data_IF_580301538410
#
_entry.id   IF_580301538410
#
_cell.length_a   1.000
_cell.length_b   1.000
_cell.length_c   1.000
_cell.angle_alpha   90.00
_cell.angle_beta   90.00
_cell.angle_gamma   90.00
#
_symmetry.space_group_name_H-M   'P 1'
#
loop_
_entity.id
_entity.type
_entity.pdbx_description
1 polymer ?
#
# COMPACT_ATOMS: atom_id res chain seq x y z
N UNK A 1 8.85 -23.03 -2.15
CA UNK A 1 8.87 -24.56 -0.92
C UNK A 1 8.58 -25.59 -1.31
N UNK A 2 9.29 -26.62 -1.06
CA UNK A 2 8.75 -27.71 -1.49
C UNK A 2 7.77 -28.12 -0.20
N UNK A 3 6.57 -29.40 -1.18
CA UNK A 3 5.59 -29.85 -0.52
C UNK A 3 6.34 -30.45 1.00
N UNK A 4 7.43 -31.01 0.88
CA UNK A 4 8.04 -31.71 1.92
C UNK A 4 8.42 -30.91 2.89
N UNK A 5 8.61 -29.41 2.66
CA UNK A 5 8.80 -28.51 3.82
C UNK A 5 7.59 -28.82 5.39
N UNK A 6 6.35 -28.37 4.51
CA UNK A 6 5.47 -28.21 5.01
C UNK A 6 4.88 -29.25 6.15
N UNK A 7 5.13 -30.54 5.43
CA UNK A 7 5.34 -32.19 6.12
C UNK A 7 5.97 -32.04 6.91
N UNK A 8 7.07 -31.60 7.09
CA UNK A 8 8.05 -31.85 8.12
C UNK A 8 7.76 -30.59 9.52
N UNK A 9 7.26 -29.21 9.35
CA UNK A 9 6.68 -29.00 9.98
C UNK A 9 5.46 -28.79 10.91
N UNK A 10 4.58 -29.92 10.00
CA UNK A 10 3.31 -30.47 10.32
C UNK A 10 3.55 -31.24 11.28
N UNK A 11 4.29 -32.11 11.15
CA UNK A 11 4.84 -33.47 11.65
C UNK A 11 5.16 -33.28 13.13
N UNK A 12 6.13 -32.82 13.35
CA UNK A 12 7.09 -31.61 14.23
C UNK A 12 5.85 -30.97 15.15
N UNK A 13 4.90 -30.51 14.80
CA UNK A 13 3.90 -29.88 15.22
C UNK A 13 2.88 -30.97 16.19
N UNK A 14 2.77 -31.95 15.47
CA UNK A 14 1.36 -33.12 15.38
C UNK A 14 2.33 -33.68 16.57
N UNK A 15 3.73 -34.30 16.65
CA UNK A 15 4.40 -34.62 17.26
C UNK A 15 4.73 -34.28 19.04
N UNK A 16 5.50 -32.58 19.16
CA UNK A 16 4.86 -32.29 20.17
C UNK A 16 3.51 -31.71 20.76
N UNK A 17 2.95 -31.82 19.81
CA UNK A 17 1.48 -31.83 20.85
C UNK A 17 0.86 -33.25 20.93
N UNK A 18 1.57 -34.23 20.84
CA UNK A 18 1.21 -35.76 21.26
C UNK A 18 0.41 -35.92 20.26
N UNK A 19 -0.08 -35.58 18.83
CA UNK A 19 -0.81 -36.28 17.99
C UNK A 19 -0.48 -36.79 17.04
N UNK A 20 -1.36 -38.54 17.26
CA UNK A 20 -0.61 -39.49 16.15
C UNK A 20 -1.34 -38.72 14.72
N UNK A 21 -0.88 -38.55 13.68
CA UNK A 21 -1.16 -38.76 11.90
C UNK A 21 -1.25 -39.51 11.11
N UNK A 22 -1.73 -40.04 10.41
CA UNK A 22 -2.04 -40.36 8.83
C UNK A 22 -1.09 -40.10 8.27
N UNK A 23 -0.18 -40.46 7.12
CA UNK A 23 0.50 -39.75 5.82
C UNK A 23 -0.21 -38.86 5.01
N UNK A 24 -1.40 -39.21 4.78
CA UNK A 24 -2.18 -38.72 3.91
C UNK A 24 -3.41 -37.46 5.02
N UNK A 25 -3.76 -37.54 6.30
CA UNK A 25 -3.95 -36.97 6.81
C UNK A 25 -2.87 -35.66 7.25
N UNK A 26 -1.51 -35.81 7.39
CA UNK A 26 0.04 -35.35 7.30
C UNK A 26 -0.33 -33.79 6.01
N UNK A 27 -0.50 -34.69 4.46
CA UNK A 27 -0.14 -33.87 3.87
C UNK A 27 -1.57 -33.07 3.89
N UNK A 28 -2.33 -33.59 3.99
CA UNK A 28 -3.69 -33.05 3.55
C UNK A 28 -3.54 -31.46 4.82
N UNK A 29 -3.08 -31.53 5.92
CA UNK A 29 -2.77 -30.25 7.02
C UNK A 29 -1.61 -29.71 6.10
N UNK A 30 -0.93 -30.23 6.01
CA UNK A 30 0.25 -29.71 4.91
C UNK A 30 0.10 -28.59 3.80
N UNK A 31 -1.13 -29.45 3.30
CA UNK A 31 -1.39 -28.22 2.23
C UNK A 31 -2.36 -27.65 2.30
N UNK A 32 -3.07 -27.34 3.34
CA UNK A 32 -3.76 -26.29 4.34
C UNK A 32 -3.57 -25.45 4.52
N UNK A 33 -1.96 -25.27 5.52
CA UNK A 33 -1.00 -24.96 6.12
C UNK A 33 -0.08 -23.95 4.88
N UNK A 34 -0.15 -24.51 3.95
CA UNK A 34 0.58 -24.21 2.67
C UNK A 34 0.11 -22.98 1.58
N UNK A 35 -1.56 -23.50 2.01
CA UNK A 35 -2.16 -22.27 1.25
C UNK A 35 -2.81 -21.36 2.37
N UNK A 36 -2.80 -21.29 3.41
CA UNK A 36 -2.91 -20.17 4.43
C UNK A 36 -1.65 -19.52 4.47
N UNK A 37 -0.66 -19.83 4.35
CA UNK A 37 0.74 -18.99 4.03
C UNK A 37 0.49 -18.27 2.93
N UNK A 38 0.23 -18.35 2.11
CA UNK A 38 0.43 -18.21 0.49
C UNK A 38 -0.37 -17.10 0.68
N UNK A 39 -1.83 -17.03 1.49
CA UNK A 39 -2.66 -15.95 1.34
C UNK A 39 -2.84 -14.99 2.73
N UNK A 40 -1.13 -15.47 3.37
CA UNK A 40 -1.26 -14.42 4.51
C UNK A 40 -0.32 -13.33 4.48
N UNK A 41 -0.15 -12.84 3.49
CA UNK A 41 0.76 -11.68 3.30
C UNK A 41 -0.42 -10.59 2.27
N UNK A 42 -1.51 -11.76 1.49
CA UNK A 42 -2.77 -10.45 0.97
C UNK A 42 -3.68 -9.86 2.65
N UNK A 43 -3.58 -11.25 3.64
CA UNK A 43 -4.92 -10.70 4.80
C UNK A 43 -4.25 -9.47 5.82
N UNK A 44 -2.46 -9.87 5.77
CA UNK A 44 -2.25 -8.66 6.80
C UNK A 44 -1.37 -7.77 6.07
N UNK A 45 -1.40 -7.64 5.07
CA UNK A 45 -1.38 -6.09 4.24
C UNK A 45 0.92 -6.26 4.04
N UNK A 46 1.19 -7.38 4.25
CA UNK A 46 2.85 -7.64 4.07
C UNK A 46 2.85 -8.17 2.82
N UNK A 47 2.98 -6.79 1.54
CA UNK A 47 3.30 -6.72 0.45
C UNK A 47 4.58 -6.82 -0.08
N UNK A 48 5.11 -7.72 -0.52
CA UNK A 48 6.35 -8.39 -0.64
C UNK A 48 7.13 -7.28 -1.62
N UNK A 49 8.43 -7.16 -1.04
CA UNK A 49 8.61 -5.27 -0.95
C UNK A 49 9.18 -6.01 -2.74
N UNK A 50 9.47 -4.70 -3.21
CA UNK A 50 10.25 -4.55 -4.74
C UNK A 50 9.05 -4.43 -5.71
N UNK A 51 8.21 -4.68 -5.51
CA UNK A 51 7.09 -4.72 -6.35
C UNK A 51 7.40 -3.27 -7.29
N UNK A 52 6.62 -3.51 -8.89
CA UNK A 52 6.76 -2.64 -9.50
C UNK A 52 6.54 -1.21 -9.28
N UNK A 53 4.92 -1.47 -8.51
CA UNK A 53 4.00 -0.53 -8.28
C UNK A 53 4.45 0.12 -6.37
N UNK A 54 5.93 -0.44 -6.29
CA UNK A 54 6.35 0.69 -5.18
C UNK A 54 6.70 1.71 -5.59
N UNK A 55 6.99 1.94 -6.81
CA UNK A 55 7.94 3.61 -7.55
C UNK A 55 6.46 3.98 -7.48
N UNK A 56 6.07 3.77 -8.20
CA UNK A 56 4.45 4.15 -8.24
C UNK A 56 3.39 4.59 -7.11
N UNK A 57 3.77 3.78 -6.54
CA UNK A 57 2.66 4.19 -4.75
C UNK A 57 3.70 5.06 -4.24
N UNK A 58 5.32 5.25 -4.24
CA UNK A 58 6.16 6.29 -3.96
C UNK A 58 5.77 7.78 -4.64
N UNK A 59 5.90 7.39 -5.83
CA UNK A 59 5.25 9.10 -6.63
C UNK A 59 4.04 9.31 -6.12
N UNK A 60 3.29 8.46 -6.12
CA UNK A 60 1.70 9.01 -5.83
C UNK A 60 1.69 9.67 -4.28
N UNK A 61 2.77 8.90 -3.09
CA UNK A 61 2.03 9.61 -1.96
C UNK A 61 3.36 10.90 -1.70
N UNK A 62 4.14 10.82 -2.47
CA UNK A 62 4.82 12.20 -2.53
C UNK A 62 4.26 13.76 -3.02
N UNK A 63 3.45 12.94 -4.18
CA UNK A 63 1.75 14.35 -4.74
C UNK A 63 1.12 14.00 -4.07
N UNK A 64 0.39 13.44 -3.07
CA UNK A 64 -0.45 13.59 -2.13
C UNK A 64 0.42 14.36 -1.11
N UNK A 65 1.23 14.38 -0.63
CA UNK A 65 2.31 15.36 0.12
C UNK A 65 2.05 16.54 -0.28
N UNK A 66 2.44 16.94 -1.73
CA UNK A 66 2.81 17.88 -1.71
C UNK A 66 1.43 18.65 -1.85
N UNK A 67 0.20 18.05 -2.11
CA UNK A 67 -1.00 18.58 -1.95
C UNK A 67 -1.31 18.80 -0.88
N UNK A 68 -1.23 18.08 -0.30
CA UNK A 68 -1.58 17.96 1.35
C UNK A 68 -0.43 19.78 1.83
N UNK A 69 0.89 19.85 1.50
CA UNK A 69 1.33 20.87 1.71
C UNK A 69 1.14 22.15 1.37
N UNK A 70 0.37 22.25 0.09
CA UNK A 70 -0.38 23.72 -0.25
C UNK A 70 -1.09 24.07 0.66
N UNK A 71 -0.73 25.22 1.00
CA UNK A 71 -1.15 26.32 1.94
C UNK A 71 -2.91 26.35 1.22
N UNK A 72 -3.58 25.98 1.86
CA UNK A 72 -5.08 26.35 1.90
C UNK A 72 -5.28 28.09 1.97
N UNK A 73 -6.06 28.93 1.17
CA UNK A 73 -6.00 29.81 1.05
C UNK A 73 -7.32 30.38 2.35
N UNK A 74 -7.02 30.66 3.59
CA UNK A 74 -8.04 30.84 4.35
C UNK A 74 -9.52 31.58 4.14
N UNK A 75 -9.54 32.50 3.58
CA UNK A 75 -10.85 33.17 3.21
C UNK A 75 -11.60 32.35 2.02
N UNK A 76 -11.25 31.78 1.09
CA UNK A 76 -12.08 30.66 0.32
C UNK A 76 -11.56 29.20 0.49
N UNK A 77 -10.97 29.09 1.49
CA UNK A 77 -10.72 27.49 2.02
C UNK A 77 -10.35 26.27 1.09
N UNK A 78 -9.83 26.96 -0.04
CA UNK A 78 -9.64 26.04 -1.15
C UNK A 78 -10.39 25.70 -1.96
N UNK A 79 -11.78 26.56 -1.99
CA UNK A 79 -12.81 26.64 -3.45
C UNK A 79 -12.43 27.87 -4.18
N UNK A 80 -11.79 27.38 -5.76
CA UNK A 80 -11.94 28.24 -6.53
C UNK A 80 -11.08 27.41 -7.62
N UNK A 81 -11.52 27.97 -8.75
CA UNK A 81 -10.89 27.64 -9.89
C UNK A 81 -9.11 27.81 -9.99
N UNK A 82 -8.48 27.03 -9.99
CA UNK A 82 -6.91 27.53 -10.72
C UNK A 82 -7.28 27.61 -12.21
N UNK A 83 -6.87 28.74 -12.49
CA UNK A 83 -6.92 29.31 -14.14
C UNK A 83 -5.32 29.55 -14.46
N UNK A 84 -5.24 27.75 -15.60
CA UNK A 84 -3.37 28.07 -15.81
C UNK A 84 -3.49 28.88 -16.78
N UNK A 85 -2.95 30.29 -17.37
CA UNK A 85 -2.60 30.60 -18.29
C UNK A 85 -1.44 30.38 -19.37
N UNK A 86 -1.35 29.62 -20.33
CA UNK A 86 -0.66 29.30 -21.15
C UNK A 86 0.04 30.22 -22.33
N UNK A 87 1.30 30.98 -22.23
CA UNK A 87 2.03 31.81 -22.55
C UNK A 87 3.64 31.03 -22.72
N UNK A 88 4.07 32.07 -23.80
CA UNK A 88 5.43 31.22 -24.21
C UNK A 88 6.50 32.13 -23.21
N UNK A 89 6.74 31.51 -21.89
CA UNK A 89 7.15 31.67 -21.01
C UNK A 89 6.49 31.28 -19.81
N UNK A 90 6.88 30.30 -19.62
CA UNK A 90 6.05 29.69 -17.97
C UNK A 90 6.53 30.20 -16.74
N UNK A 91 4.96 30.69 -16.28
CA UNK A 91 4.88 31.41 -15.20
C UNK A 91 3.45 30.73 -14.91
N UNK A 92 3.21 29.92 -13.82
CA UNK A 92 2.17 29.62 -12.69
C UNK A 92 1.87 30.89 -11.91
N UNK A 93 0.92 31.80 -11.98
CA UNK A 93 0.39 32.50 -10.79
C UNK A 93 -0.09 32.11 -10.39
N UNK A 94 -0.61 31.06 -9.60
CA UNK A 94 -1.70 30.94 -8.47
C UNK A 94 -2.56 31.83 -8.23
N UNK A 95 -3.24 32.91 -8.47
CA UNK A 95 -3.73 33.87 -7.82
C UNK A 95 -5.38 33.03 -7.53
N UNK A 96 -5.87 32.69 -6.65
CA UNK A 96 -7.27 32.70 -5.91
C UNK A 96 -7.90 33.42 -6.13
N UNK A 97 -9.06 33.81 -7.21
CA UNK A 97 -9.97 35.13 -7.66
C UNK A 97 -10.67 35.62 -6.29
N UNK A 98 -10.97 34.62 -5.19
CA UNK A 98 -11.59 35.22 -4.26
C UNK A 98 -10.51 36.38 -3.23
N UNK A 99 -9.19 35.82 -3.06
CA UNK A 99 -8.43 36.68 -1.64
C UNK A 99 -7.29 36.62 -2.93
N UNK A 100 -7.04 36.72 -3.70
CA UNK A 100 -5.97 37.35 -4.84
C UNK A 100 -4.44 37.15 -4.79
N UNK A 101 -4.32 36.11 -4.13
CA UNK A 101 -3.27 35.57 -3.43
C UNK A 101 -2.85 36.07 -2.06
N UNK A 102 -3.73 36.58 -1.47
CA UNK A 102 -3.10 37.29 -0.33
C UNK A 102 -3.44 36.54 1.42
N UNK A 103 -4.40 35.70 1.02
CA UNK A 103 -4.62 34.63 2.00
C UNK A 103 -3.99 33.60 1.92
N UNK A 104 -2.54 33.19 1.34
CA UNK A 104 -1.40 32.21 1.90
C UNK A 104 -1.38 32.38 2.96
N UNK A 105 -1.17 31.59 4.15
CA UNK A 105 -1.07 31.64 5.87
C UNK A 105 0.33 30.76 5.85
#
# INVERSE_FOLDING_TARGET
MSDTYWMECVGEALCEAGISATEEQLKTVAGIVQGAHEVYGESHGSEPAGLPQDAEVKALRAELQKERAKVTCGECKGTGQIVTVYLPGRRSIETCDACQGRGRV
#
